data_IF_078520919539
#
_entry.id   IF_078520919539
#
_cell.length_a   1.000
_cell.length_b   1.000
_cell.length_c   1.000
_cell.angle_alpha   90.00
_cell.angle_beta   90.00
_cell.angle_gamma   90.00
#
_symmetry.space_group_name_H-M   'P 1'
#
loop_
_entity.id
_entity.type
_entity.pdbx_description
1 polymer ?
#
# COMPACT_ATOMS: atom_id res chain seq x y z
N UNK A 1 -17.67 36.22 6.33
CA UNK A 1 -16.82 35.69 7.23
C UNK A 1 -16.22 34.74 6.21
N UNK A 2 -15.68 34.96 5.09
CA UNK A 2 -14.61 34.12 4.13
C UNK A 2 -14.25 32.32 5.24
N UNK A 3 -15.02 31.17 5.27
CA UNK A 3 -14.55 30.31 5.49
C UNK A 3 -13.08 30.20 5.25
N UNK A 4 -12.41 29.92 6.57
CA UNK A 4 -10.82 29.62 6.05
C UNK A 4 -10.89 28.16 5.01
N UNK A 5 -9.99 28.21 4.32
CA UNK A 5 -10.27 26.61 2.72
C UNK A 5 -8.86 26.40 3.51
N UNK A 6 -8.38 26.44 4.43
CA UNK A 6 -6.70 26.22 4.91
C UNK A 6 -7.50 25.06 6.37
N UNK A 7 -6.68 24.00 6.69
CA UNK A 7 -6.40 23.65 8.12
C UNK A 7 -5.36 23.17 8.28
N UNK A 8 -4.69 23.32 9.86
CA UNK A 8 -3.47 22.53 10.17
C UNK A 8 -4.27 21.27 10.55
N UNK A 9 -2.70 20.47 10.22
CA UNK A 9 -3.11 19.00 10.34
C UNK A 9 -1.94 18.32 10.80
N UNK A 10 -1.85 16.84 11.54
CA UNK A 10 -0.58 16.30 11.92
C UNK A 10 -0.93 15.00 11.06
N UNK A 11 0.32 14.66 10.17
CA UNK A 11 0.66 13.47 9.91
C UNK A 11 1.65 12.20 10.35
N UNK A 12 1.43 11.29 10.86
CA UNK A 12 2.49 10.59 11.22
C UNK A 12 2.96 9.40 10.01
N UNK A 13 4.08 10.16 8.95
CA UNK A 13 4.22 9.15 8.28
C UNK A 13 5.51 8.68 8.69
N UNK A 14 5.75 7.28 8.28
CA UNK A 14 6.97 6.32 8.41
C UNK A 14 7.47 6.46 10.17
N UNK A 15 6.84 6.92 11.05
CA UNK A 15 7.29 7.15 12.31
C UNK A 15 7.52 8.83 12.70
N UNK A 16 7.34 9.48 11.40
CA UNK A 16 7.80 10.68 12.19
C UNK A 16 6.28 11.94 12.19
N UNK A 17 6.18 13.03 12.71
CA UNK A 17 5.40 13.70 12.62
C UNK A 17 5.30 14.57 11.81
N UNK A 18 4.75 15.40 11.22
CA UNK A 18 4.72 16.05 10.24
C UNK A 18 3.50 16.93 10.54
N UNK A 19 3.89 18.41 10.67
CA UNK A 19 2.57 19.67 10.63
C UNK A 19 2.41 20.29 9.78
N UNK A 20 1.33 19.87 9.04
CA UNK A 20 1.01 21.07 7.75
C UNK A 20 -0.08 21.84 7.92
N UNK A 21 -0.04 23.09 7.01
CA UNK A 21 -1.02 23.42 7.01
C UNK A 21 -1.61 23.65 5.18
N UNK A 22 -2.58 22.82 5.47
CA UNK A 22 -3.33 22.72 3.71
C UNK A 22 -4.58 23.26 3.22
N UNK A 23 -4.34 23.67 2.16
CA UNK A 23 -6.14 23.42 1.41
C UNK A 23 -6.45 22.27 1.74
N UNK A 24 -7.62 22.60 1.94
CA UNK A 24 -8.82 21.29 2.97
C UNK A 24 -8.74 20.51 1.44
N UNK A 25 -8.89 20.73 0.52
CA UNK A 25 -8.83 19.76 -1.24
C UNK A 25 -7.20 19.02 -1.14
N UNK A 26 -6.87 19.44 -0.79
CA UNK A 26 -4.94 18.37 -0.71
C UNK A 26 -5.13 17.35 -0.64
N UNK A 27 -4.94 16.19 -1.96
CA UNK A 27 -4.90 15.31 -1.58
C UNK A 27 -3.74 14.37 -0.15
N UNK A 28 -3.99 13.15 0.20
CA UNK A 28 -2.98 12.40 0.47
C UNK A 28 -1.40 12.60 0.14
N UNK A 29 -2.10 11.82 -1.44
CA UNK A 29 -0.87 11.81 -2.39
C UNK A 29 0.03 12.96 -2.59
N UNK A 30 -0.42 14.26 -2.54
CA UNK A 30 0.34 15.68 -2.88
C UNK A 30 0.85 16.11 -1.48
N UNK A 31 0.31 15.97 -0.13
CA UNK A 31 0.98 16.11 0.63
C UNK A 31 2.11 15.13 0.97
N UNK A 32 1.62 13.90 0.88
CA UNK A 32 3.08 12.86 1.08
C UNK A 32 4.50 13.47 -0.01
N UNK A 33 4.13 13.54 -1.39
CA UNK A 33 4.79 14.16 -2.27
C UNK A 33 5.87 15.75 -1.94
N UNK A 34 4.88 16.60 -1.47
CA UNK A 34 5.11 18.12 -2.25
C UNK A 34 5.35 18.32 -0.64
N UNK A 35 4.55 18.09 0.51
CA UNK A 35 4.97 19.07 2.02
C UNK A 35 5.79 17.41 2.47
N UNK A 36 5.71 16.74 2.35
CA UNK A 36 6.31 16.12 3.37
C UNK A 36 7.90 15.19 2.55
N UNK A 37 7.75 15.57 1.54
CA UNK A 37 9.10 14.80 0.41
C UNK A 37 9.03 13.63 0.58
N UNK A 38 7.85 12.82 0.52
CA UNK A 38 7.58 11.30 0.57
C UNK A 38 7.50 10.80 -1.16
N UNK A 39 8.31 10.79 -1.88
CA UNK A 39 8.27 10.54 -3.16
C UNK A 39 7.67 9.00 -3.65
N UNK A 40 7.63 7.96 -3.14
CA UNK A 40 7.18 6.85 -3.30
C UNK A 40 6.37 6.53 -3.58
N UNK A 41 5.25 7.49 -2.92
CA UNK A 41 3.57 6.91 -3.82
C UNK A 41 3.87 7.78 -4.89
N UNK A 42 3.44 6.79 -5.74
CA UNK A 42 3.13 8.24 -7.27
C UNK A 42 1.91 8.34 -8.04
N UNK A 43 2.11 9.94 -8.30
CA UNK A 43 0.60 9.48 -9.14
C UNK A 43 0.79 9.73 -10.51
N UNK A 44 -0.08 8.04 -11.07
CA UNK A 44 0.17 7.93 -12.11
C UNK A 44 -1.39 7.73 -12.45
N UNK A 45 -2.38 8.04 -11.92
CA UNK A 45 -3.88 8.18 -13.01
C UNK A 45 -4.91 9.59 -11.95
N UNK A 46 -4.11 9.86 -11.24
CA UNK A 46 -5.02 10.46 -10.54
C UNK A 46 -6.55 10.56 -9.64
N UNK A 47 -7.05 9.13 -9.95
CA UNK A 47 -8.44 8.98 -9.98
C UNK A 47 -8.38 7.85 -9.51
N UNK A 48 -7.12 7.03 -8.76
CA UNK A 48 -7.69 6.05 -7.96
C UNK A 48 -8.08 4.53 -8.53
N UNK A 49 -7.14 4.53 -9.95
CA UNK A 49 -7.70 3.41 -10.92
C UNK A 49 -6.20 2.23 -11.42
N UNK A 50 -5.39 3.07 -10.74
CA UNK A 50 -3.62 2.64 -11.43
C UNK A 50 -3.03 1.77 -9.88
N UNK A 51 -3.50 2.57 -8.67
CA UNK A 51 -2.65 1.91 -7.79
C UNK A 51 -1.72 2.34 -7.24
N UNK A 52 -0.69 3.06 -8.51
CA UNK A 52 0.82 3.59 -8.02
C UNK A 52 0.73 4.64 -6.72
N UNK A 53 0.05 5.08 -6.07
CA UNK A 53 -0.24 5.86 -5.09
C UNK A 53 -0.70 5.07 -3.79
N UNK A 54 -0.81 3.41 -3.70
CA UNK A 54 -1.19 2.76 -2.48
C UNK A 54 -0.13 3.29 -1.14
N UNK A 55 -0.87 3.20 -0.36
CA UNK A 55 -0.22 3.59 1.27
C UNK A 55 -0.45 2.52 2.24
N UNK A 56 -0.33 2.28 3.31
CA UNK A 56 -0.68 1.86 4.33
C UNK A 56 -1.21 2.90 5.13
N UNK A 57 -2.71 3.35 5.62
CA UNK A 57 -3.36 4.01 6.47
C UNK A 57 -3.56 3.49 7.57
N UNK A 58 -3.41 3.68 8.99
CA UNK A 58 -3.31 3.15 9.82
C UNK A 58 -3.59 1.23 9.63
N UNK A 59 -2.43 0.90 9.00
CA UNK A 59 -2.08 -0.17 8.63
C UNK A 59 -3.16 -0.74 7.43
N UNK A 60 -4.19 -0.36 6.78
CA UNK A 60 -5.29 -0.28 5.63
C UNK A 60 -4.73 0.58 4.08
N UNK A 61 -4.57 -0.61 3.33
CA UNK A 61 -3.87 -0.06 2.13
C UNK A 61 -5.20 0.90 1.34
N UNK A 62 -4.34 2.73 1.15
CA UNK A 62 -5.71 3.61 0.39
C UNK A 62 -5.14 3.90 -0.74
N UNK A 63 -5.81 4.08 -1.62
CA UNK A 63 -4.98 4.77 -2.78
C UNK A 63 -5.37 6.59 -2.55
N UNK A 64 -3.71 7.17 -1.71
CA UNK A 64 -3.50 8.42 -1.29
C UNK A 64 -4.04 9.15 -2.33
N UNK A 65 -4.20 9.29 -3.58
CA UNK A 65 -4.59 10.06 -4.69
C UNK A 65 -6.23 10.43 -4.20
N UNK A 66 -6.90 9.58 -3.86
CA UNK A 66 -8.47 9.65 -3.42
C UNK A 66 -8.86 9.83 -2.19
N UNK A 67 -7.57 10.26 -0.89
CA UNK A 67 -7.83 10.55 0.39
C UNK A 67 -7.38 11.59 0.48
N UNK A 68 -8.39 12.87 0.98
CA UNK A 68 -8.05 14.33 1.53
C UNK A 68 -7.37 14.21 2.78
N UNK A 69 -6.08 14.88 2.45
CA UNK A 69 -5.36 15.31 3.31
C UNK A 69 -5.29 15.43 4.96
N UNK A 70 -6.73 16.35 4.63
CA UNK A 70 -7.53 16.59 5.94
C UNK A 70 -8.47 15.39 6.64
N UNK A 71 -8.84 14.50 6.01
CA UNK A 71 -9.51 13.59 6.75
C UNK A 71 -8.96 12.28 7.26
N UNK A 72 -7.36 12.71 7.48
CA UNK A 72 -6.43 11.61 8.35
C UNK A 72 -5.68 12.42 8.78
N UNK A 73 -6.36 13.46 9.63
CA UNK A 73 -5.64 14.12 10.82
C UNK A 73 -4.98 13.41 12.01
N UNK A 74 -3.75 12.83 12.09
CA UNK A 74 -3.48 12.77 13.64
C UNK A 74 -3.53 11.14 13.44
N UNK A 75 -3.91 10.51 11.97
CA UNK A 75 -3.31 9.33 11.45
C UNK A 75 -1.80 8.80 10.91
N UNK A 76 -1.80 7.24 11.34
CA UNK A 76 -0.50 6.83 11.05
C UNK A 76 -0.33 6.21 9.12
N UNK A 77 0.49 7.13 8.70
CA UNK A 77 0.47 6.49 7.57
C UNK A 77 2.10 6.01 7.22
N UNK A 78 2.08 4.44 6.01
CA UNK A 78 3.31 3.89 6.06
C UNK A 78 3.37 3.96 4.63
N UNK A 79 4.57 4.66 3.80
CA UNK A 79 4.56 4.62 2.81
C UNK A 79 5.87 3.41 2.17
N UNK A 80 5.75 3.49 1.21
CA UNK A 80 7.29 1.86 0.73
C UNK A 80 9.00 2.43 1.48
N UNK A 81 8.80 3.91 1.83
CA UNK A 81 10.26 3.83 2.32
C UNK A 81 10.10 3.34 4.21
N UNK A 82 9.35 3.54 4.73
CA UNK A 82 8.80 3.09 5.78
C UNK A 82 8.81 1.52 6.02
N UNK A 83 8.43 0.91 4.46
CA UNK A 83 9.04 -1.11 4.87
C UNK A 83 9.92 -1.28 5.56
N UNK A 84 10.56 -0.78 4.90
CA UNK A 84 12.15 -1.22 5.55
C UNK A 84 12.72 -0.93 6.82
N UNK A 85 12.97 -1.73 7.70
CA UNK A 85 13.51 -1.33 8.80
C UNK A 85 15.22 -1.24 8.75
N UNK A 86 15.51 -0.27 9.69
CA UNK A 86 16.99 -0.34 9.84
C UNK A 86 18.03 -0.36 8.47
N UNK A 87 17.53 0.33 7.39
CA UNK A 87 17.78 -0.15 5.92
C UNK A 87 18.02 -1.46 5.40
N UNK A 88 17.41 -2.35 6.15
CA UNK A 88 17.31 -3.78 5.94
C UNK A 88 16.00 -3.36 5.26
N UNK A 89 16.08 -4.47 3.95
CA UNK A 89 14.43 -4.75 3.11
C UNK A 89 14.70 -5.87 3.81
N UNK A 90 12.80 -6.07 3.78
CA UNK A 90 11.84 -6.81 4.72
C UNK A 90 12.11 -7.84 3.18
N UNK A 91 11.50 -9.11 3.90
CA UNK A 91 11.63 -10.31 2.57
C UNK A 91 10.65 -10.16 1.92
N UNK A 92 9.33 -8.97 1.22
CA UNK A 92 8.84 -9.33 0.51
C UNK A 92 9.43 -8.17 -0.50
N UNK A 93 10.37 -7.28 -0.14
CA UNK A 93 11.12 -6.44 -1.09
C UNK A 93 12.22 -6.98 -1.07
N UNK A 94 13.13 -8.30 -0.73
CA UNK A 94 13.86 -8.72 -1.25
C UNK A 94 13.29 -10.08 -2.21
N UNK A 95 11.98 -10.44 -2.16
CA UNK A 95 12.02 -11.55 -2.95
C UNK A 95 11.34 -10.28 -4.38
N UNK A 96 10.96 -9.54 -4.33
CA UNK A 96 10.63 -8.68 -5.48
C UNK A 96 12.18 -8.07 -6.26
N UNK A 97 13.17 -8.03 -5.63
CA UNK A 97 14.59 -7.82 -6.23
C UNK A 97 14.88 -9.05 -6.89
N UNK A 98 14.97 -10.10 -6.06
CA UNK A 98 15.29 -11.48 -6.77
C UNK A 98 14.67 -12.24 -7.23
N UNK A 99 13.24 -11.83 -7.95
CA UNK A 99 12.40 -12.58 -8.75
C UNK A 99 11.64 -11.89 -9.62
N UNK A 100 12.35 -10.47 -10.05
CA UNK A 100 12.47 -9.43 -10.67
C UNK A 100 11.03 -8.98 -11.20
N UNK A 101 10.29 -8.75 -9.44
CA UNK A 101 9.12 -8.32 -9.62
C UNK A 101 8.43 -6.77 -9.66
N UNK A 102 9.65 -6.16 -10.61
CA UNK A 102 9.69 -5.02 -11.16
C UNK A 102 10.52 -4.60 -12.22
N UNK A 103 10.08 -3.97 -13.19
CA UNK A 103 10.96 -3.40 -14.45
C UNK A 103 11.27 -1.92 -14.14
N UNK A 104 10.52 -1.11 -14.87
CA UNK A 104 10.30 0.46 -14.86
C UNK A 104 10.17 0.73 -13.34
N UNK A 105 10.18 0.03 -12.82
CA UNK A 105 9.76 0.62 -11.11
C UNK A 105 8.35 1.46 -10.57
N UNK A 106 8.13 2.01 -11.45
CA UNK A 106 7.06 3.13 -11.15
C UNK A 106 5.96 2.75 -10.47
N UNK A 107 5.34 1.56 -10.75
CA UNK A 107 3.96 1.00 -9.87
C UNK A 107 4.75 0.27 -8.45
N UNK A 108 5.76 -0.23 -8.54
CA UNK A 108 6.39 -1.03 -7.46
C UNK A 108 6.11 -0.52 -5.85
N UNK A 109 6.49 1.10 -5.48
CA UNK A 109 6.45 1.46 -4.10
C UNK A 109 4.46 1.00 -4.10
N UNK A 110 3.55 1.05 -4.73
CA UNK A 110 2.31 1.09 -4.21
C UNK A 110 2.00 -0.48 -4.62
N UNK A 111 2.49 -1.34 -5.43
CA UNK A 111 2.43 -3.10 -5.44
C UNK A 111 3.15 -3.20 -3.57
N UNK A 112 4.18 -2.87 -3.73
CA UNK A 112 4.58 -3.19 -1.86
C UNK A 112 3.72 -3.11 -0.78
N UNK A 113 3.14 -1.95 -1.03
CA UNK A 113 2.09 -1.30 -0.11
C UNK A 113 1.24 -2.09 -0.08
N UNK A 114 0.46 -2.57 -0.99
CA UNK A 114 -0.59 -3.38 -1.31
C UNK A 114 -0.53 -4.56 -1.05
N UNK A 115 0.99 -5.56 -1.58
CA UNK A 115 0.97 -6.76 -0.83
C UNK A 115 1.06 -6.58 0.39
N UNK A 116 1.93 -5.92 1.16
CA UNK A 116 1.64 -5.70 3.19
C UNK A 116 -0.05 -5.91 2.97
N UNK A 117 -0.69 -4.66 2.85
CA UNK A 117 -2.11 -4.67 3.17
C UNK A 117 -2.45 -6.06 3.30
N UNK A 118 -2.63 -6.59 1.81
CA UNK A 118 -3.23 -7.79 1.70
C UNK A 118 -3.12 -9.00 1.75
N UNK A 119 -1.65 -8.69 2.74
CA UNK A 119 -1.58 -10.04 3.51
C UNK A 119 -1.85 -10.65 4.88
N UNK A 120 -2.04 -9.02 5.57
CA UNK A 120 -2.52 -8.78 6.49
C UNK A 120 -4.06 -9.37 6.11
N UNK A 121 -4.41 -8.36 5.72
CA UNK A 121 -5.93 -8.78 5.06
C UNK A 121 -6.10 -10.39 5.15
N UNK A 122 -5.52 -11.09 4.56
CA UNK A 122 -5.59 -12.62 4.32
C UNK A 122 -5.23 -13.22 5.35
N UNK A 123 -4.17 -12.74 6.46
CA UNK A 123 -3.97 -13.28 7.76
C UNK A 123 -5.73 -13.02 8.67
N UNK A 124 -5.60 -11.95 8.43
CA UNK A 124 -7.45 -11.54 9.30
C UNK A 124 -8.56 -12.33 8.67
N UNK A 125 -8.06 -12.87 7.82
CA UNK A 125 -9.76 -14.57 7.35
C UNK A 125 -10.21 -13.52 6.68
N UNK A 126 -9.83 -12.06 6.10
CA UNK A 126 -10.60 -11.08 5.09
C UNK A 126 -11.02 -12.32 3.59
N UNK A 127 -12.42 -12.19 3.36
CA UNK A 127 -12.64 -12.78 1.85
C UNK A 127 -12.25 -12.09 0.78
N UNK A 128 -11.96 -12.40 -0.76
CA UNK A 128 -11.97 -11.87 -1.63
C UNK A 128 -12.57 -12.34 -2.51
N UNK A 129 -12.82 -12.03 -3.85
CA UNK A 129 -13.60 -12.07 -4.84
C UNK A 129 -13.79 -13.50 -5.94
N UNK A 130 -12.65 -14.45 -4.85
CA UNK A 130 -12.25 -15.75 -5.52
C UNK A 130 -12.63 -16.46 -4.38
N UNK A 131 -13.06 -16.08 -3.05
CA UNK A 131 -13.01 -17.02 -1.44
C UNK A 131 -14.88 -18.13 -1.84
N UNK A 132 -14.38 -18.88 -2.00
CA UNK A 132 -15.90 -19.30 -2.89
C UNK A 132 -16.91 -19.72 -1.10
N UNK A 133 -16.14 -19.90 0.00
CA UNK A 133 -17.03 -20.00 1.08
C UNK A 133 -16.79 -18.75 2.06
N UNK A 134 -17.89 -17.88 2.36
CA UNK A 134 -17.45 -17.04 3.45
C UNK A 134 -18.46 -17.25 4.54
N UNK A 135 -19.11 -18.39 5.01
CA UNK A 135 -18.98 -18.53 6.09
C UNK A 135 -18.95 -18.47 6.99
N UNK A 136 -19.23 -18.05 8.64
CA UNK A 136 -18.38 -18.14 9.58
C UNK A 136 -17.73 -19.22 9.88
N UNK A 137 -17.95 -20.40 9.47
CA UNK A 137 -17.29 -21.75 10.01
C UNK A 137 -16.37 -22.30 8.70
N UNK A 138 -16.27 -21.02 7.66
CA UNK A 138 -15.52 -21.62 6.77
C UNK A 138 -13.93 -21.83 6.79
N UNK A 139 -13.00 -22.77 6.44
CA UNK A 139 -11.43 -23.02 7.11
C UNK A 139 -11.16 -21.90 6.17
N UNK A 140 -10.07 -21.44 6.78
CA UNK A 140 -9.12 -20.43 6.47
C UNK A 140 -8.43 -21.02 5.02
N UNK A 141 -8.21 -19.95 3.87
CA UNK A 141 -7.84 -20.50 2.34
C UNK A 141 -6.72 -20.53 2.57
N UNK A 142 -6.08 -20.93 2.19
CA UNK A 142 -4.65 -21.03 1.73
C UNK A 142 -4.39 -19.35 0.44
N UNK A 143 -2.83 -19.21 0.84
CA UNK A 143 -2.52 -18.46 -0.19
C UNK A 143 -1.66 -18.73 -1.32
N UNK A 144 -2.69 -18.82 -2.18
CA UNK A 144 -2.47 -18.90 -3.73
C UNK A 144 -2.06 -18.21 -4.68
N UNK A 145 -1.75 -18.57 -5.88
CA UNK A 145 -1.72 -17.49 -6.57
C UNK A 145 -2.90 -16.68 -7.70
N UNK A 146 -4.03 -17.42 -7.06
CA UNK A 146 -5.15 -16.60 -8.08
C UNK A 146 -5.78 -15.66 -6.82
N UNK A 147 -5.47 -15.93 -5.28
CA UNK A 147 -6.01 -15.02 -4.13
C UNK A 147 -4.84 -13.70 -4.17
N UNK A 148 -3.64 -14.38 -4.71
CA UNK A 148 -2.89 -13.11 -4.56
C UNK A 148 -3.29 -12.01 -6.13
N UNK A 149 -3.25 -12.45 -6.65
CA UNK A 149 -3.80 -11.44 -8.39
C UNK A 149 -4.74 -11.12 -8.02
N UNK A 150 -6.38 -11.76 -7.53
CA UNK A 150 -7.35 -11.03 -7.25
C UNK A 150 -6.81 -9.78 -6.36
N UNK A 151 -6.24 -10.11 -5.15
CA UNK A 151 -6.26 -8.90 -3.99
C UNK A 151 -4.97 -7.82 -4.54
N UNK A 152 -4.34 -8.31 -5.39
CA UNK A 152 -3.94 -7.03 -6.47
C UNK A 152 -4.27 -6.66 -7.73
N UNK A 153 -5.06 -6.70 -7.88
CA UNK A 153 -5.89 -6.47 -8.83
C UNK A 153 -6.18 -5.06 -9.35
N UNK A 154 -6.02 -3.90 -8.12
CA UNK A 154 -6.17 -2.69 -8.04
C UNK A 154 -4.80 -2.16 -8.24
N UNK A 155 -3.74 -3.05 -8.63
CA UNK A 155 -2.20 -1.85 -8.52
C UNK A 155 -1.99 -2.47 -10.60
N UNK A 156 -1.84 -2.02 -10.75
CA UNK A 156 -1.67 -2.11 -12.61
C UNK A 156 -0.13 -1.85 -12.70
N UNK A 157 0.37 -2.39 -13.72
CA UNK A 157 1.86 -2.66 -14.03
C UNK A 157 1.34 -2.07 -15.21
N UNK A 158 2.17 -1.32 -15.77
CA UNK A 158 2.14 -1.37 -17.38
C UNK A 158 3.14 -1.74 -18.09
N UNK A 159 4.57 -2.30 -17.64
CA UNK A 159 5.64 -3.54 -18.35
C UNK A 159 5.24 -4.87 -17.97
N UNK A 160 3.81 -5.20 -17.26
CA UNK A 160 3.64 -6.16 -17.30
C UNK A 160 3.94 -7.54 -15.97
N UNK A 161 4.64 -7.12 -15.75
CA UNK A 161 5.67 -8.07 -14.41
C UNK A 161 4.80 -8.83 -13.59
N UNK A 162 3.71 -8.89 -13.65
CA UNK A 162 2.55 -9.36 -12.91
C UNK A 162 2.73 -10.88 -12.22
N UNK A 163 3.43 -11.96 -13.25
CA UNK A 163 3.35 -12.97 -12.71
C UNK A 163 4.75 -13.16 -11.52
N UNK A 164 5.53 -12.17 -11.87
CA UNK A 164 7.26 -12.03 -11.11
C UNK A 164 6.52 -11.54 -9.62
N UNK A 165 5.74 -10.21 -9.81
CA UNK A 165 5.17 -9.98 -8.37
C UNK A 165 4.13 -10.89 -7.63
N UNK A 166 3.68 -11.57 -8.36
CA UNK A 166 2.69 -12.50 -7.39
C UNK A 166 3.60 -14.10 -6.97
N UNK A 167 4.50 -14.19 -7.61
CA UNK A 167 5.26 -15.56 -7.16
C UNK A 167 6.59 -14.73 -6.03
N UNK A 168 6.73 -12.95 -6.31
CA UNK A 168 7.18 -12.66 -4.78
C UNK A 168 6.55 -12.50 -3.80
N UNK A 169 5.70 -12.32 -3.91
CA UNK A 169 4.15 -12.17 -3.03
C UNK A 169 4.01 -13.35 -2.07
N UNK A 170 3.81 -14.72 -2.88
CA UNK A 170 4.15 -15.91 -2.78
C UNK A 170 5.07 -16.37 -1.91
N UNK A 171 6.12 -16.07 -2.20
CA UNK A 171 7.66 -16.47 -1.66
C UNK A 171 7.56 -15.95 -0.66
N UNK A 172 7.90 -14.66 -0.16
CA UNK A 172 7.90 -13.35 0.89
C UNK A 172 6.73 -14.51 2.36
N UNK A 173 5.63 -14.52 1.84
CA UNK A 173 4.68 -14.95 2.57
C UNK A 173 5.06 -16.43 3.40
N UNK A 174 5.58 -17.11 2.32
CA UNK A 174 6.22 -18.40 2.85
C UNK A 174 7.51 -18.50 3.97
N UNK A 175 8.46 -17.20 3.93
CA UNK A 175 9.42 -17.09 4.53
C UNK A 175 9.02 -16.53 6.03
N UNK A 176 7.76 -15.94 6.00
CA UNK A 176 7.33 -15.07 7.38
C UNK A 176 6.74 -16.24 8.01
N UNK A 177 5.63 -16.85 7.72
CA UNK A 177 5.41 -18.44 8.38
C UNK A 177 6.29 -19.39 8.38
N UNK A 178 7.84 -19.10 8.25
CA UNK A 178 8.91 -20.08 8.49
C UNK A 178 9.58 -19.06 9.41
N UNK A 179 9.30 -18.34 10.11
CA UNK A 179 10.01 -17.42 11.03
C UNK A 179 8.89 -17.01 12.31
N UNK A 180 7.86 -17.28 12.29
CA UNK A 180 6.96 -17.07 13.18
C UNK A 180 6.73 -18.65 13.97
#
# INVERSE_FOLDING_TARGET
MAESTRSEIRLHVNGETHRLDVDNRRTLLDALREDTGHTGPKEGCDRGQCGACTVLLDGRRVVSCLTLAVAVDGSDITTVEGLAHEGELRPLQQSFVQLDGLQCGYCTPGQLCSAVGMLAEHAAGWPSAVTADVSPDAPARELDAEEVRERLSGNLCRCGAYPSIVRAVLEAAAREEVAG
#
